data_IF_956885338564
#
_entry.id   IF_956885338564
#
_cell.length_a   1.000
_cell.length_b   1.000
_cell.length_c   1.000
_cell.angle_alpha   90.00
_cell.angle_beta   90.00
_cell.angle_gamma   90.00
#
_symmetry.space_group_name_H-M   'P 1'
#
loop_
_entity.id
_entity.type
_entity.pdbx_description
1 polymer ?
#
# COMPACT_ATOMS: atom_id res chain seq x y z
N UNK A 1 -5.85 16.71 -11.55
CA UNK A 1 -6.53 14.94 -12.03
C UNK A 1 -5.78 14.43 -11.20
N UNK A 2 -6.22 13.76 -9.71
CA UNK A 2 -5.79 12.45 -9.59
C UNK A 2 -5.99 10.93 -9.85
N UNK A 3 -5.31 9.66 -9.76
CA UNK A 3 -5.64 8.56 -9.79
C UNK A 3 -5.11 7.63 -8.95
N UNK A 4 -5.76 6.50 -8.25
CA UNK A 4 -4.87 6.07 -7.07
C UNK A 4 -5.37 3.91 -7.18
N UNK A 5 -5.09 3.74 -6.17
CA UNK A 5 -5.64 2.60 -6.19
C UNK A 5 -6.23 2.24 -4.77
N UNK A 6 -7.03 1.36 -4.02
CA UNK A 6 -7.90 1.43 -2.65
C UNK A 6 -8.10 -0.10 -2.74
N UNK A 7 -7.88 -0.51 -1.51
CA UNK A 7 -8.94 -1.61 -0.78
C UNK A 7 -7.70 -2.90 -1.21
N UNK A 8 -8.33 -3.52 -2.13
CA UNK A 8 -7.13 -4.89 -2.40
C UNK A 8 -7.48 -5.74 -1.52
N UNK A 9 -6.54 -6.38 -1.54
CA UNK A 9 -5.64 -7.58 -0.56
C UNK A 9 -4.77 -7.38 0.89
N UNK A 10 -4.03 -5.76 0.45
CA UNK A 10 -3.14 -5.44 1.58
C UNK A 10 -2.51 -4.50 1.05
N UNK A 11 -1.85 -3.68 2.79
CA UNK A 11 -1.22 -2.53 2.27
C UNK A 11 0.30 -2.67 1.38
N UNK A 12 1.29 -4.15 1.58
CA UNK A 12 2.34 -4.15 0.76
C UNK A 12 1.75 -4.49 -0.67
N UNK A 13 0.61 -4.92 -1.12
CA UNK A 13 0.26 -4.88 -2.76
C UNK A 13 -0.11 -3.34 -3.10
N UNK A 14 -0.76 -2.86 -2.55
CA UNK A 14 -0.89 -1.77 -2.70
C UNK A 14 -0.04 -0.46 -2.80
N UNK A 15 1.17 -0.44 -1.97
CA UNK A 15 2.58 -0.28 -2.47
C UNK A 15 3.21 -0.76 -3.46
N UNK A 16 3.23 -2.18 -3.76
CA UNK A 16 3.56 -2.49 -4.84
C UNK A 16 3.19 -1.63 -6.19
N UNK A 17 1.90 -1.83 -6.28
CA UNK A 17 0.75 -0.96 -7.48
C UNK A 17 1.36 0.56 -7.26
N UNK A 18 1.38 1.16 -6.11
CA UNK A 18 2.09 2.85 -6.20
C UNK A 18 3.05 2.58 -7.05
N UNK A 19 3.46 2.29 -7.13
CA UNK A 19 5.77 2.02 -7.32
C UNK A 19 5.36 2.26 -8.89
N UNK A 20 4.37 1.50 -9.42
CA UNK A 20 4.31 1.51 -10.82
C UNK A 20 3.57 2.45 -11.65
N UNK A 21 2.85 3.05 -10.72
CA UNK A 21 2.00 4.42 -11.22
C UNK A 21 2.80 5.10 -10.84
N UNK A 22 3.54 5.24 -10.08
CA UNK A 22 4.09 6.69 -9.83
C UNK A 22 5.44 6.85 -10.59
N UNK A 23 5.81 5.50 -11.44
CA UNK A 23 7.33 4.90 -12.39
C UNK A 23 6.51 5.37 -13.43
N UNK A 24 5.46 5.50 -13.89
CA UNK A 24 4.68 5.19 -15.11
C UNK A 24 4.47 6.88 -15.16
N UNK A 25 3.87 7.72 -14.46
CA UNK A 25 3.45 8.95 -14.44
C UNK A 25 3.54 9.48 -12.94
N UNK A 26 5.13 9.83 -12.76
CA UNK A 26 5.95 10.90 -11.71
C UNK A 26 4.99 12.36 -11.22
N UNK A 27 4.54 13.12 -12.24
CA UNK A 27 3.98 14.33 -12.03
C UNK A 27 2.44 13.91 -11.70
N UNK A 28 1.54 13.15 -11.61
CA UNK A 28 0.33 12.59 -11.64
C UNK A 28 0.29 12.58 -10.07
N UNK A 29 -0.59 13.27 -9.67
CA UNK A 29 -1.38 13.23 -8.39
C UNK A 29 -2.02 11.74 -7.81
N UNK A 30 -0.75 11.00 -6.85
CA UNK A 30 -1.30 9.25 -6.74
C UNK A 30 -1.85 9.49 -5.30
N UNK A 31 -3.36 9.06 -5.17
CA UNK A 31 -3.82 8.81 -3.65
C UNK A 31 -3.99 6.97 -3.81
N UNK A 32 -3.48 6.52 -2.44
CA UNK A 32 -3.84 5.63 -2.19
C UNK A 32 -4.51 5.11 -0.77
N UNK A 33 -5.40 3.94 -0.42
CA UNK A 33 -5.76 3.78 0.35
C UNK A 33 -5.89 2.16 0.70
N UNK A 34 -4.78 1.56 1.68
CA UNK A 34 -4.86 0.51 2.00
C UNK A 34 -5.27 -0.21 2.96
N UNK A 35 -6.00 -1.57 2.52
CA UNK A 35 -6.49 -2.46 4.19
C UNK A 35 -5.47 -2.02 5.05
N UNK A 36 -6.22 -2.34 6.30
CA UNK A 36 -5.70 -2.50 7.64
C UNK A 36 -4.98 -3.86 8.08
N UNK A 37 -3.88 -4.33 6.95
CA UNK A 37 -3.49 -5.83 7.01
C UNK A 37 -4.01 -6.39 6.05
N UNK A 38 -3.81 -8.18 6.26
CA UNK A 38 -4.88 -8.62 5.69
C UNK A 38 -6.42 -9.32 6.34
N UNK A 39 -7.37 -9.69 6.40
CA UNK A 39 -8.81 -9.80 6.50
C UNK A 39 -8.20 -11.28 6.78
N UNK A 40 -8.97 -12.13 7.95
CA UNK A 40 -8.66 -13.44 8.52
C UNK A 40 -9.81 -13.75 9.04
N UNK A 41 -10.76 -14.59 8.72
CA UNK A 41 -11.91 -15.31 9.27
C UNK A 41 -11.50 -15.88 10.50
N UNK A 42 -12.10 -15.32 12.04
CA UNK A 42 -12.38 -16.11 12.77
C UNK A 42 -14.08 -16.31 13.12
N UNK A 43 -14.62 -17.34 13.00
CA UNK A 43 -15.54 -17.59 13.04
C UNK A 43 -16.34 -17.15 12.26
N UNK A 44 -17.64 -16.13 12.22
CA UNK A 44 -18.28 -15.15 11.27
C UNK A 44 -18.05 -14.04 11.12
N UNK A 45 -16.95 -13.51 12.11
CA UNK A 45 -15.99 -12.23 12.05
C UNK A 45 -15.14 -11.85 11.46
N UNK A 46 -14.61 -11.06 10.35
CA UNK A 46 -13.46 -10.66 9.81
C UNK A 46 -12.81 -9.87 10.79
N UNK A 47 -11.67 -9.87 10.71
CA UNK A 47 -10.19 -9.64 11.67
C UNK A 47 -9.41 -9.07 10.61
N UNK A 48 -8.68 -7.45 10.64
CA UNK A 48 -7.52 -7.30 10.10
C UNK A 48 -6.21 -7.64 10.88
N UNK A 49 -5.68 -8.14 10.30
CA UNK A 49 -4.18 -8.13 11.06
C UNK A 49 -2.91 -6.55 11.33
N UNK A 50 -3.61 -5.60 10.51
CA UNK A 50 -2.43 -4.88 10.56
C UNK A 50 -2.75 -3.78 12.03
N UNK A 51 -1.58 -3.44 12.66
CA UNK A 51 -1.52 -2.93 13.63
C UNK A 51 -1.11 -1.23 13.50
N UNK A 52 -1.56 -0.67 14.26
CA UNK A 52 -1.43 1.11 13.93
C UNK A 52 0.30 1.38 13.70
N UNK A 53 1.18 0.64 14.10
CA UNK A 53 2.70 0.91 13.66
C UNK A 53 2.50 0.25 12.28
N UNK A 54 2.05 -0.78 11.74
CA UNK A 54 2.22 -1.34 10.34
C UNK A 54 1.46 -0.13 9.66
N UNK A 55 0.32 0.51 9.94
CA UNK A 55 0.09 0.97 8.84
C UNK A 55 0.56 3.15 8.96
N UNK A 56 2.03 3.24 10.28
CA UNK A 56 2.65 4.51 10.31
C UNK A 56 3.74 3.68 9.03
N UNK A 57 4.21 2.43 8.96
CA UNK A 57 5.08 2.55 8.57
C UNK A 57 4.48 2.21 6.89
N UNK A 58 3.54 1.51 6.61
CA UNK A 58 2.66 1.83 4.78
C UNK A 58 2.65 3.56 5.02
N UNK A 59 2.16 4.60 5.76
CA UNK A 59 2.54 5.69 5.13
C UNK A 59 3.50 6.45 5.17
N UNK A 60 4.90 6.21 5.29
CA UNK A 60 6.14 6.51 5.03
C UNK A 60 6.81 5.86 4.29
N UNK A 61 6.08 4.70 3.75
CA UNK A 61 6.51 3.68 2.14
C UNK A 61 5.77 4.69 1.46
N UNK A 62 4.71 4.95 1.54
CA UNK A 62 3.78 5.26 0.98
C UNK A 62 4.32 6.55 0.25
N UNK A 63 4.83 7.83 1.39
CA UNK A 63 5.22 9.17 0.84
C UNK A 63 6.63 8.92 -0.08
N UNK A 64 7.64 8.03 0.10
CA UNK A 64 8.90 8.01 -0.06
C UNK A 64 8.30 7.58 -1.92
N UNK A 65 7.39 6.57 -1.52
CA UNK A 65 6.87 6.05 -3.07
C UNK A 65 6.06 7.28 -3.99
N UNK A 66 6.10 8.24 -3.32
CA UNK A 66 5.34 9.16 -4.32
C UNK A 66 4.02 9.85 -4.10
N UNK A 67 3.47 8.75 -3.52
CA UNK A 67 1.88 9.59 -3.19
C UNK A 67 2.01 10.70 -2.71
N UNK A 68 0.51 11.33 -3.01
CA UNK A 68 0.14 12.54 -2.27
C UNK A 68 -0.66 12.82 -1.38
N UNK A 69 -1.71 11.57 -1.44
CA UNK A 69 -2.69 11.32 -0.66
C UNK A 69 -2.90 10.21 0.11
N UNK A 70 -2.80 9.94 1.26
CA UNK A 70 -2.85 8.42 1.95
C UNK A 70 -3.83 8.84 2.93
N UNK A 71 -4.33 6.89 2.93
CA UNK A 71 -5.69 6.69 3.46
C UNK A 71 -5.33 5.44 3.64
N UNK A 72 -6.59 5.02 5.02
CA UNK A 72 -6.77 3.83 5.31
C UNK A 72 -8.16 3.62 4.27
N UNK A 73 -8.60 1.80 4.50
CA UNK A 73 -9.75 1.25 4.17
C UNK A 73 -10.62 0.15 4.60
N UNK A 74 -9.99 -0.69 4.70
CA UNK A 74 -11.10 -2.00 5.38
C UNK A 74 -10.04 -2.11 6.40
N UNK A 75 -10.83 -2.27 7.50
CA UNK A 75 -9.92 -2.57 9.03
C UNK A 75 -9.49 -1.34 9.70
N UNK A 76 -9.33 0.04 8.82
CA UNK A 76 -8.80 0.83 9.39
C UNK A 76 -9.66 1.32 10.34
N UNK A 77 -9.25 1.71 11.61
CA UNK A 77 -9.83 2.47 13.23
C UNK A 77 -9.22 4.03 13.04
N UNK A 78 -9.53 5.04 14.03
CA UNK A 78 -9.26 6.06 14.34
C UNK A 78 -7.64 5.80 15.05
N UNK A 79 -7.47 4.94 15.68
CA UNK A 79 -6.06 4.77 16.51
C UNK A 79 -5.23 4.38 15.17
N UNK A 80 -5.46 3.47 14.28
CA UNK A 80 -4.65 3.47 12.96
C UNK A 80 -4.12 4.92 12.38
N UNK A 81 -5.26 5.68 12.07
CA UNK A 81 -5.44 6.71 11.52
C UNK A 81 -4.74 8.19 12.07
N UNK A 82 -4.53 7.81 14.00
CA UNK A 82 -4.14 8.77 14.61
C UNK A 82 -2.28 8.46 14.07
N UNK A 83 -1.85 7.28 14.50
CA UNK A 83 -0.76 6.86 13.99
C UNK A 83 -0.12 7.21 12.86
N UNK A 84 -1.22 6.99 11.66
CA UNK A 84 -0.77 7.50 10.46
C UNK A 84 -0.28 8.76 10.38
N UNK A 85 -1.18 9.69 10.85
CA UNK A 85 -1.15 10.98 10.94
C UNK A 85 0.00 11.53 11.70
N UNK A 86 1.13 11.14 12.73
CA UNK A 86 1.42 10.98 13.69
C UNK A 86 2.92 11.06 13.20
N UNK A 87 2.95 9.63 11.86
CA UNK A 87 3.85 9.10 11.02
C UNK A 87 3.94 10.38 9.78
N UNK A 88 3.31 10.73 8.87
CA UNK A 88 3.14 11.94 8.05
C UNK A 88 3.81 13.22 9.06
N UNK A 89 3.06 13.79 9.83
CA UNK A 89 3.54 14.77 10.29
C UNK A 89 5.24 14.82 10.65
N UNK A 90 5.78 13.37 11.08
CA UNK A 90 7.27 13.44 11.67
C UNK A 90 8.27 12.88 10.69
N UNK A 91 7.34 12.50 9.59
CA UNK A 91 8.56 11.66 7.99
C UNK A 91 9.83 12.52 7.82
N UNK A 92 10.43 12.42 6.95
CA UNK A 92 11.39 13.60 6.07
C UNK A 92 11.30 12.35 4.49
N UNK A 93 10.52 12.57 3.75
CA UNK A 93 10.69 11.89 2.51
C UNK A 93 12.00 11.55 2.23
N UNK A 94 12.59 10.51 2.47
CA UNK A 94 13.56 9.44 1.77
C UNK A 94 13.47 8.85 0.10
N UNK A 95 14.64 7.99 0.12
CA UNK A 95 14.96 7.48 -0.94
C UNK A 95 13.31 6.61 -1.84
N UNK A 96 13.37 6.25 -2.80
CA UNK A 96 12.42 5.61 -3.16
C UNK A 96 12.42 3.89 -2.79
N UNK A 97 11.22 3.33 -2.01
CA UNK A 97 11.35 2.12 -1.71
C UNK A 97 11.43 1.29 -2.82
N UNK A 98 12.12 -0.05 -2.93
CA UNK A 98 11.62 -1.06 -3.72
C UNK A 98 11.00 -2.36 -3.07
N UNK A 99 10.38 -3.16 -4.30
CA UNK A 99 9.39 -4.25 -3.18
C UNK A 99 9.87 -4.63 -2.41
N UNK A 100 11.38 -5.21 -2.59
CA UNK A 100 11.81 -6.23 -1.84
C UNK A 100 11.90 -4.99 0.20
N UNK A 101 11.97 -4.00 -0.07
CA UNK A 101 12.26 -3.36 1.02
C UNK A 101 10.45 -3.23 1.42
N UNK A 102 9.66 -2.82 1.12
CA UNK A 102 8.48 -3.04 1.20
C UNK A 102 7.92 -4.50 2.33
N UNK A 103 8.19 -5.51 1.38
CA UNK A 103 7.72 -6.63 2.02
C UNK A 103 8.50 -6.70 3.24
N UNK A 104 10.06 -6.69 3.63
CA UNK A 104 10.53 -6.52 4.87
C UNK A 104 10.18 -5.72 5.78
N UNK A 105 9.62 -4.94 5.23
CA UNK A 105 8.97 -3.85 6.40
C UNK A 105 7.62 -4.12 6.97
N UNK A 106 6.57 -4.52 5.82
CA UNK A 106 5.35 -4.45 6.35
C UNK A 106 4.80 -5.72 6.46
N UNK A 107 5.10 -6.89 5.38
CA UNK A 107 5.10 -7.63 5.14
C UNK A 107 4.86 -8.70 3.52
N UNK A 108 4.40 -9.52 3.21
CA UNK A 108 4.67 -9.84 1.86
C UNK A 108 3.59 -9.55 1.05
N UNK A 109 3.68 -9.68 0.08
CA UNK A 109 2.61 -9.74 -1.20
C UNK A 109 1.64 -10.93 -1.77
N UNK A 110 0.41 -10.82 -1.53
CA UNK A 110 -0.81 -11.35 -1.14
C UNK A 110 -1.02 -12.29 -3.08
N UNK A 111 -0.64 -10.64 -3.79
CA UNK A 111 -0.92 -11.04 -5.21
C UNK A 111 0.56 -11.55 -6.10
N UNK A 112 1.49 -12.23 -6.04
CA UNK A 112 2.32 -12.52 -6.99
C UNK A 112 2.60 -13.11 -8.07
N UNK A 113 1.61 -13.85 -7.63
CA UNK A 113 0.88 -14.99 -9.17
C UNK A 113 0.19 -14.05 -10.05
N UNK A 114 -0.71 -13.12 -9.51
CA UNK A 114 -1.38 -11.92 -10.58
C UNK A 114 -0.26 -11.29 -11.24
N UNK A 115 0.92 -10.73 -10.24
CA UNK A 115 1.95 -9.70 -11.24
C UNK A 115 2.68 -10.16 -12.33
N UNK A 116 2.94 -11.84 -12.00
CA UNK A 116 3.49 -12.69 -12.67
C UNK A 116 2.88 -12.72 -14.25
N UNK A 117 1.76 -13.14 -13.56
CA UNK A 117 0.40 -13.35 -14.96
C UNK A 117 0.37 -11.97 -15.60
N UNK A 118 -0.07 -11.19 -14.66
CA UNK A 118 0.08 -9.32 -15.97
C UNK A 118 1.44 -9.26 -17.05
N UNK A 119 2.46 -9.64 -16.32
CA UNK A 119 3.63 -9.49 -17.21
C UNK A 119 3.41 -10.42 -18.70
N UNK A 120 3.29 -11.79 -18.26
CA UNK A 120 3.19 -12.74 -19.25
C UNK A 120 1.84 -12.53 -20.46
N UNK A 121 0.60 -12.06 -19.92
CA UNK A 121 -0.14 -11.45 -20.54
C UNK A 121 -0.06 -10.54 -21.57
N UNK A 122 0.41 -9.31 -20.69
CA UNK A 122 1.05 -8.39 -22.12
C UNK A 122 2.07 -8.55 -22.62
N UNK A 123 3.27 -9.58 -22.59
CA UNK A 123 3.79 -10.02 -23.67
C UNK A 123 3.66 -10.61 -24.78
N UNK A 124 2.36 -11.42 -24.57
CA UNK A 124 1.70 -12.38 -25.60
C UNK A 124 0.50 -11.60 -26.06
N UNK A 125 0.50 -10.00 -26.00
CA UNK A 125 -0.68 -9.67 -26.31
C UNK A 125 -0.17 -8.47 -27.51
N UNK A 126 0.09 -9.43 -28.30
CA UNK A 126 0.39 -9.01 -29.91
C UNK A 126 0.13 -9.56 -30.86
#
# INVERSE_FOLDING_TARGET
>A
MGVGANCGVGASDILASLLDMTEAKPEATVIVKGNCGIPEFRGSEIHYSGTPELMADYVRLAVDAGAKIVGGCCGTSFQHLAAMRQALDTHHKSARPTVDSIVERIGPLRNKQATANVAETSENRR
#
